data_IF_116422313645
#
_entry.id   IF_116422313645
#
_cell.length_a   1.000
_cell.length_b   1.000
_cell.length_c   1.000
_cell.angle_alpha   90.00
_cell.angle_beta   90.00
_cell.angle_gamma   90.00
#
_symmetry.space_group_name_H-M   'P 1'
#
loop_
_entity.id
_entity.type
_entity.pdbx_description
1 polymer ?
#
# COMPACT_ATOMS: atom_id res chain seq x y z
N UNK A 1 3.69 42.94 14.28
CA UNK A 1 3.92 41.95 12.99
C UNK A 1 4.54 40.82 12.73
N UNK A 2 3.30 40.03 13.14
CA UNK A 2 3.24 38.75 13.07
C UNK A 2 2.91 37.98 11.34
N UNK A 3 4.34 38.13 10.81
CA UNK A 3 3.62 37.56 9.34
C UNK A 3 4.09 35.73 9.37
N UNK A 4 2.89 35.16 9.96
CA UNK A 4 2.61 33.93 9.58
C UNK A 4 2.38 33.33 8.22
N UNK A 5 3.74 32.93 8.19
CA UNK A 5 3.54 32.28 6.23
C UNK A 5 2.69 31.52 6.43
N UNK A 6 1.24 31.39 5.81
CA UNK A 6 0.02 30.12 5.62
C UNK A 6 1.35 29.23 4.42
N UNK A 7 2.02 28.70 4.44
CA UNK A 7 2.25 27.88 3.47
C UNK A 7 0.64 27.71 2.90
N UNK A 8 0.99 28.07 1.02
CA UNK A 8 0.04 27.57 0.44
C UNK A 8 -0.26 25.78 0.18
N UNK A 9 -1.49 25.72 0.42
CA UNK A 9 -1.81 24.34 0.25
C UNK A 9 -1.30 23.45 -0.82
N UNK A 10 -0.67 23.84 -1.32
CA UNK A 10 -0.24 23.41 -2.76
C UNK A 10 1.30 22.84 -2.23
N UNK A 11 1.97 23.69 -1.27
CA UNK A 11 3.42 23.45 -1.10
C UNK A 11 3.19 22.11 0.04
N UNK A 12 1.92 21.58 0.55
CA UNK A 12 1.49 20.89 1.83
C UNK A 12 1.46 19.51 1.11
N UNK A 13 0.80 19.75 0.21
CA UNK A 13 0.48 18.71 -0.70
C UNK A 13 1.46 18.05 -1.42
N UNK A 14 2.60 19.13 -1.83
CA UNK A 14 3.63 18.79 -2.67
C UNK A 14 4.34 17.71 -1.29
N UNK A 15 4.53 18.54 -0.60
CA UNK A 15 5.29 17.47 0.51
C UNK A 15 4.65 16.38 0.78
N UNK A 16 3.59 16.30 0.94
CA UNK A 16 2.98 15.07 1.25
C UNK A 16 2.89 13.73 -0.28
N UNK A 17 2.98 14.24 -1.05
CA UNK A 17 3.22 13.52 -2.74
C UNK A 17 4.57 12.48 -1.89
N UNK A 18 5.38 13.69 -1.91
CA UNK A 18 6.84 13.19 -1.43
C UNK A 18 6.94 12.00 -1.04
N UNK A 19 6.36 11.69 0.49
CA UNK A 19 6.19 11.18 1.47
C UNK A 19 5.42 9.79 0.83
N UNK A 20 4.50 9.91 0.12
CA UNK A 20 3.87 9.05 -0.31
C UNK A 20 4.97 8.16 -1.82
N UNK A 21 5.15 8.82 -2.54
CA UNK A 21 6.72 8.38 -2.97
C UNK A 21 7.47 7.37 -2.70
N UNK A 22 8.36 7.62 -1.75
CA UNK A 22 8.97 7.65 -0.60
C UNK A 22 8.38 5.82 -0.06
N UNK A 23 7.00 5.92 0.48
CA UNK A 23 6.67 4.82 0.78
C UNK A 23 6.07 4.07 -0.07
N UNK A 24 5.96 4.61 -1.11
CA UNK A 24 5.51 3.58 -1.96
C UNK A 24 6.98 2.76 -2.54
N UNK A 25 7.86 3.04 -2.67
CA UNK A 25 9.45 2.58 -2.75
C UNK A 25 9.91 1.78 -1.75
N UNK A 26 9.59 2.27 -0.44
CA UNK A 26 9.93 0.81 0.48
C UNK A 26 9.15 -0.20 0.30
N UNK A 27 7.49 0.07 0.35
CA UNK A 27 6.19 -0.77 0.25
C UNK A 27 7.01 -1.94 -1.53
N UNK A 28 7.28 -1.36 -2.34
CA UNK A 28 7.89 -2.09 -3.07
C UNK A 28 9.02 -2.90 -2.81
N UNK A 29 10.10 -2.50 -2.02
CA UNK A 29 11.71 -3.05 -1.22
C UNK A 29 10.99 -4.30 -0.78
N UNK A 30 9.92 -3.99 0.37
CA UNK A 30 9.62 -5.31 0.65
C UNK A 30 9.37 -6.67 -0.12
N UNK A 31 8.96 -6.17 -1.59
CA UNK A 31 8.39 -7.62 -2.29
C UNK A 31 10.11 -8.44 -2.68
N UNK A 32 10.79 -7.48 -3.13
CA UNK A 32 12.42 -7.97 -3.19
C UNK A 32 12.98 -8.61 -2.29
N UNK A 33 12.75 -7.94 -1.06
CA UNK A 33 13.31 -8.92 0.12
C UNK A 33 12.77 -9.82 0.12
N UNK A 34 11.34 -10.55 -0.11
CA UNK A 34 11.51 -12.15 -0.05
C UNK A 34 11.70 -12.86 -0.83
N UNK A 35 12.46 -12.65 -1.96
CA UNK A 35 13.69 -13.98 -2.95
C UNK A 35 14.88 -13.81 -2.39
N UNK A 36 15.03 -12.51 -1.87
CA UNK A 36 16.28 -12.17 -1.05
C UNK A 36 16.50 -13.35 0.39
N UNK A 37 15.29 -12.76 0.87
CA UNK A 37 15.64 -13.48 2.73
C UNK A 37 15.59 -15.29 2.01
N UNK A 38 14.83 -15.41 1.12
CA UNK A 38 14.36 -17.09 0.62
C UNK A 38 15.74 -17.69 0.21
N UNK A 39 16.75 -17.14 -0.65
CA UNK A 39 17.70 -17.34 -0.86
C UNK A 39 19.10 -17.26 0.06
N UNK A 40 19.19 -16.41 0.81
CA UNK A 40 20.40 -16.17 2.18
C UNK A 40 20.38 -16.88 2.90
N UNK A 41 18.65 -17.06 3.69
CA UNK A 41 18.23 -18.24 4.71
C UNK A 41 18.24 -19.43 4.57
N UNK A 42 18.32 -19.74 3.11
CA UNK A 42 17.26 -21.21 2.58
C UNK A 42 16.06 -21.96 2.90
N UNK A 43 15.24 -20.84 2.85
CA UNK A 43 14.08 -20.65 3.39
C UNK A 43 13.33 -21.18 2.09
N UNK A 44 12.19 -22.63 2.90
CA UNK A 44 10.65 -22.72 1.94
C UNK A 44 10.08 -21.47 1.76
N UNK A 45 9.45 -21.54 0.97
CA UNK A 45 8.45 -20.62 -0.08
C UNK A 45 7.49 -20.01 1.76
N UNK A 46 6.77 -21.12 2.18
CA UNK A 46 5.84 -20.82 2.66
C UNK A 46 6.66 -20.20 3.99
N UNK A 47 8.07 -20.35 4.82
CA UNK A 47 9.05 -19.21 5.57
C UNK A 47 8.71 -17.95 4.97
N UNK A 48 9.43 -17.97 3.62
CA UNK A 48 9.46 -16.69 2.78
C UNK A 48 8.27 -15.70 3.42
N UNK A 49 7.13 -16.20 3.06
CA UNK A 49 6.07 -15.56 2.79
C UNK A 49 5.25 -14.77 4.77
N UNK A 50 6.31 -15.19 5.35
CA UNK A 50 6.37 -14.78 6.67
C UNK A 50 6.43 -13.21 7.01
N UNK A 51 7.42 -12.75 6.02
CA UNK A 51 7.75 -11.34 5.56
C UNK A 51 6.19 -10.88 5.15
N UNK A 52 6.02 -11.04 4.42
CA UNK A 52 4.13 -10.55 3.55
C UNK A 52 3.56 -10.18 4.77
N UNK A 53 3.72 -11.80 5.43
CA UNK A 53 2.64 -11.68 6.73
C UNK A 53 2.68 -10.94 8.21
N UNK A 54 4.13 -10.54 8.38
CA UNK A 54 4.17 -9.61 9.30
C UNK A 54 4.01 -7.96 8.86
N UNK A 55 3.87 -7.92 7.50
CA UNK A 55 4.17 -6.04 7.29
C UNK A 55 2.27 -6.14 7.59
N UNK A 56 1.19 -7.04 6.68
CA UNK A 56 0.32 -7.24 7.04
C UNK A 56 -0.42 -6.98 8.50
N UNK A 57 0.04 -7.77 9.50
CA UNK A 57 -0.07 -8.11 11.31
C UNK A 57 0.44 -6.61 11.55
N UNK A 58 1.44 -5.82 10.87
CA UNK A 58 1.40 -4.25 11.56
C UNK A 58 -0.18 -3.98 11.32
N UNK A 59 -0.44 -3.77 10.06
CA UNK A 59 -1.69 -3.20 9.89
C UNK A 59 -2.86 -4.05 11.03
N UNK A 60 -3.52 -4.96 11.18
CA UNK A 60 -3.81 -5.16 11.97
C UNK A 60 -3.99 -4.93 13.35
N UNK A 61 -2.51 -5.06 13.74
CA UNK A 61 -2.63 -4.74 15.31
C UNK A 61 -2.51 -2.81 15.86
N UNK A 62 -2.02 -2.33 14.71
CA UNK A 62 -1.42 -0.95 14.95
C UNK A 62 -2.22 0.26 14.00
N UNK A 63 -3.35 0.08 13.15
CA UNK A 63 -4.49 0.85 12.46
C UNK A 63 -5.43 1.48 13.20
N UNK A 64 -5.78 0.73 14.35
CA UNK A 64 -6.67 1.41 15.38
C UNK A 64 -5.67 2.23 16.42
N UNK A 65 -5.13 1.65 17.38
CA UNK A 65 -4.13 2.63 17.91
C UNK A 65 -3.40 3.77 16.50
N UNK A 66 -3.21 3.83 15.96
CA UNK A 66 -2.83 4.75 15.09
C UNK A 66 -3.88 5.86 15.03
N UNK A 67 -5.11 5.56 14.60
CA UNK A 67 -6.30 6.45 15.08
C UNK A 67 -5.90 6.98 16.17
N UNK A 68 -6.24 6.21 16.97
CA UNK A 68 -6.04 6.87 18.47
C UNK A 68 -4.94 8.00 18.81
N UNK A 69 -4.57 7.81 18.03
CA UNK A 69 -2.88 8.66 18.40
C UNK A 69 -3.18 10.07 17.55
N UNK A 70 -3.27 9.74 16.47
CA UNK A 70 -3.31 10.62 15.61
C UNK A 70 -4.44 11.31 15.67
N UNK A 71 -6.20 11.17 16.21
CA UNK A 71 -6.44 11.70 17.06
C UNK A 71 -6.31 12.84 18.07
N UNK A 72 -5.52 11.95 19.32
CA UNK A 72 -5.14 12.74 20.09
C UNK A 72 -4.01 13.76 19.86
N UNK A 73 -3.44 13.50 18.74
CA UNK A 73 -2.14 14.42 18.90
C UNK A 73 -1.64 15.39 18.04
N UNK A 74 -2.56 14.63 16.80
CA UNK A 74 -2.93 15.34 15.51
C UNK A 74 -1.93 15.07 13.85
N UNK A 75 -2.92 14.72 12.86
CA UNK A 75 -1.93 14.51 11.87
C UNK A 75 -0.56 14.40 11.49
N UNK A 76 -0.28 16.05 11.95
CA UNK A 76 0.95 16.27 11.97
C UNK A 76 2.01 15.48 12.41
N UNK A 77 1.71 15.22 13.77
CA UNK A 77 2.78 14.36 14.89
C UNK A 77 2.38 12.87 14.36
N UNK A 78 1.15 12.37 13.90
CA UNK A 78 1.56 11.06 13.34
C UNK A 78 1.96 10.83 12.29
N UNK A 79 2.17 11.54 11.54
CA UNK A 79 2.82 11.79 10.48
C UNK A 79 4.47 11.30 10.09
N UNK A 80 4.73 12.67 11.15
CA UNK A 80 6.13 12.55 12.05
C UNK A 80 6.69 11.20 12.79
N UNK A 81 5.72 10.50 13.96
CA UNK A 81 5.39 9.59 14.56
C UNK A 81 5.88 8.00 13.49
N UNK A 82 5.03 8.32 12.55
CA UNK A 82 5.17 7.22 11.39
C UNK A 82 6.68 7.17 10.35
N UNK A 83 6.81 8.31 10.06
CA UNK A 83 8.44 8.47 9.35
C UNK A 83 9.03 7.66 10.54
N UNK A 84 9.42 8.41 11.85
CA UNK A 84 10.47 7.97 12.62
C UNK A 84 10.22 6.13 13.14
N UNK A 85 9.23 5.66 12.81
CA UNK A 85 9.09 4.85 13.26
C UNK A 85 9.90 3.86 12.08
N UNK A 86 9.20 4.27 10.49
CA UNK A 86 10.17 4.31 9.17
C UNK A 86 11.00 3.59 9.59
N UNK A 87 11.81 5.10 9.92
CA UNK A 87 13.79 5.08 10.03
C UNK A 87 14.17 4.12 10.56
N UNK A 88 13.65 3.84 12.36
CA UNK A 88 13.60 2.97 13.44
C UNK A 88 13.36 1.67 12.47
N UNK A 89 12.78 1.26 11.45
CA UNK A 89 12.78 0.05 11.29
C UNK A 89 13.62 -0.48 10.21
N UNK A 90 14.15 0.99 9.18
CA UNK A 90 15.18 0.62 8.14
C UNK A 90 16.44 0.35 9.22
N UNK A 91 16.68 0.84 10.23
CA UNK A 91 18.06 0.82 10.79
C UNK A 91 18.57 -1.10 11.61
N UNK A 92 16.80 -0.93 12.44
CA UNK A 92 16.74 -2.67 12.82
C UNK A 92 17.29 -3.74 11.57
N UNK A 93 17.03 -3.37 10.44
CA UNK A 93 16.99 -3.99 9.07
C UNK A 93 18.22 -4.23 9.09
N UNK A 94 19.43 -3.02 9.05
CA UNK A 94 20.34 -3.12 8.63
C UNK A 94 21.14 -3.73 10.13
N UNK A 95 20.90 -3.30 11.71
CA UNK A 95 21.64 -4.35 12.30
C UNK A 95 21.37 -5.97 12.06
N UNK A 96 20.01 -6.06 12.01
CA UNK A 96 19.64 -7.29 11.68
C UNK A 96 20.57 -8.09 10.25
N UNK A 97 21.25 -7.43 9.47
CA UNK A 97 21.69 -7.85 8.42
C UNK A 97 22.57 -8.80 9.06
N UNK A 98 23.29 -8.16 10.03
CA UNK A 98 24.78 -8.26 10.95
C UNK A 98 24.78 -9.28 12.09
N UNK A 99 23.34 -9.52 12.52
CA UNK A 99 22.84 -10.83 12.81
C UNK A 99 22.46 -12.31 12.49
N UNK A 100 22.47 -12.44 11.44
CA UNK A 100 22.31 -13.47 10.70
C UNK A 100 21.08 -14.34 10.92
N UNK A 101 20.31 -13.20 12.26
CA UNK A 101 19.09 -14.06 12.44
C UNK A 101 17.50 -13.43 11.28
N UNK A 102 17.31 -14.35 10.80
CA UNK A 102 15.53 -14.24 10.24
C UNK A 102 14.40 -13.26 10.98
N UNK A 103 14.35 -14.05 12.83
CA UNK A 103 13.32 -13.77 12.98
C UNK A 103 13.65 -12.27 13.54
N UNK A 104 15.05 -11.94 13.58
CA UNK A 104 15.67 -10.48 13.89
C UNK A 104 15.16 -9.81 12.86
N UNK A 105 15.51 -9.44 11.92
CA UNK A 105 14.71 -9.23 10.22
C UNK A 105 13.20 -8.96 10.36
N UNK A 106 12.39 -10.35 10.79
CA UNK A 106 11.26 -9.72 10.95
C UNK A 106 10.05 -9.12 12.07
N UNK A 107 11.41 -9.03 12.89
CA UNK A 107 10.68 -8.15 13.72
C UNK A 107 11.23 -6.67 13.48
N UNK A 108 12.18 -6.34 12.82
CA UNK A 108 13.14 -4.76 12.34
C UNK A 108 11.98 -4.74 11.24
N UNK A 109 10.99 -5.84 10.18
CA UNK A 109 9.99 -5.55 9.44
C UNK A 109 9.03 -5.10 10.07
N UNK A 110 8.50 -5.91 11.11
CA UNK A 110 7.00 -5.01 12.21
C UNK A 110 7.37 -4.00 12.61
N UNK A 111 8.33 -3.22 12.98
CA UNK A 111 8.86 -1.75 12.85
C UNK A 111 8.33 -0.90 12.28
N UNK A 112 9.02 -1.33 10.58
CA UNK A 112 9.02 -0.51 9.67
C UNK A 112 7.70 -0.40 9.22
N UNK A 113 7.19 -1.31 9.14
CA UNK A 113 5.55 -1.63 8.84
C UNK A 113 4.73 -0.74 9.58
N UNK A 114 4.87 -0.92 11.56
CA UNK A 114 4.60 -0.67 12.03
C UNK A 114 3.92 1.48 11.78
N UNK A 115 5.86 1.83 11.43
CA UNK A 115 5.94 3.50 11.09
C UNK A 115 4.72 3.52 9.67
N UNK A 116 4.72 2.42 8.82
CA UNK A 116 3.89 2.42 7.73
C UNK A 116 2.44 2.51 8.03
N UNK A 117 1.85 1.92 8.60
CA UNK A 117 0.96 2.24 8.97
C UNK A 117 0.42 3.70 9.85
N UNK A 118 0.94 3.86 10.77
CA UNK A 118 0.97 5.20 11.59
C UNK A 118 0.91 6.23 10.21
N UNK A 119 1.82 5.93 9.15
CA UNK A 119 2.00 7.11 8.27
C UNK A 119 0.69 7.19 7.55
N UNK A 120 -0.11 6.04 7.03
CA UNK A 120 -1.02 6.05 5.81
C UNK A 120 -2.42 6.45 6.80
N UNK A 121 -2.46 5.71 8.04
CA UNK A 121 -3.37 6.76 9.08
C UNK A 121 -3.68 7.73 9.42
N UNK A 122 -2.45 8.21 9.44
CA UNK A 122 -2.18 10.01 10.15
C UNK A 122 -2.40 10.48 8.69
N UNK A 123 -1.74 10.21 7.29
CA UNK A 123 -2.03 11.01 6.07
C UNK A 123 -2.54 11.13 4.99
N UNK A 124 -3.39 9.75 5.37
CA UNK A 124 -4.70 9.57 4.40
C UNK A 124 -5.60 11.26 4.94
N UNK A 125 -6.26 11.40 5.94
CA UNK A 125 -7.43 12.73 5.96
C UNK A 125 -6.57 13.51 6.60
N UNK A 126 -5.23 13.63 6.53
CA UNK A 126 -4.47 15.48 6.65
C UNK A 126 -4.62 15.81 4.83
N UNK A 127 -4.41 14.52 3.72
CA UNK A 127 -4.27 14.94 2.36
C UNK A 127 -5.75 15.46 2.22
N UNK A 128 -6.92 14.66 2.62
CA UNK A 128 -8.37 15.12 2.18
C UNK A 128 -8.80 16.66 3.08
N UNK A 129 -7.85 16.98 3.98
CA UNK A 129 -8.10 18.27 4.50
C UNK A 129 -7.53 19.31 4.61
N UNK A 130 -6.94 19.12 3.20
CA UNK A 130 -5.92 20.11 2.56
C UNK A 130 -7.02 20.84 1.34
N UNK A 131 -7.78 21.29 1.49
CA UNK A 131 -9.04 21.89 0.71
C UNK A 131 -10.20 21.60 0.63
N UNK A 132 -11.30 22.09 -0.14
CA UNK A 132 -12.58 21.72 -0.11
C UNK A 132 -12.93 20.54 -0.36
N UNK A 133 -14.39 20.15 0.43
CA UNK A 133 -14.21 18.49 0.71
C UNK A 133 -14.76 17.63 -0.83
N UNK A 134 -15.69 18.81 -1.43
CA UNK A 134 -16.24 18.25 -3.08
C UNK A 134 -15.01 17.63 -3.55
N UNK A 135 -13.40 17.96 -3.16
CA UNK A 135 -12.26 17.81 -4.18
C UNK A 135 -11.44 16.79 -3.42
N UNK A 136 -12.19 15.92 -2.47
CA UNK A 136 -10.78 15.18 -1.14
C UNK A 136 -10.70 13.84 -1.58
N UNK A 137 -11.41 13.58 -2.72
CA UNK A 137 -11.46 12.03 -3.59
C UNK A 137 -10.61 12.59 -4.51
N UNK A 138 -10.20 13.47 -5.47
CA UNK A 138 -9.34 13.67 -6.42
C UNK A 138 -7.93 13.85 -5.49
N UNK A 139 -7.77 14.86 -4.37
CA UNK A 139 -6.39 15.15 -3.48
C UNK A 139 -5.91 13.80 -3.27
N UNK A 140 -6.99 12.86 -2.60
CA UNK A 140 -6.28 11.99 -1.84
C UNK A 140 -5.74 10.89 -2.83
N UNK A 141 -6.58 11.06 -4.25
CA UNK A 141 -6.35 9.79 -5.40
C UNK A 141 -5.08 10.18 -6.24
N UNK A 142 -4.55 12.09 -6.55
CA UNK A 142 -3.26 12.39 -6.91
C UNK A 142 -1.92 11.97 -5.70
N UNK A 143 -2.17 11.95 -4.46
CA UNK A 143 -0.74 11.37 -3.51
C UNK A 143 -0.35 10.34 -3.66
N UNK A 144 -1.74 9.34 -3.48
CA UNK A 144 -1.66 8.41 -3.57
C UNK A 144 -1.41 7.90 -5.32
N UNK A 145 -1.33 8.70 -5.83
CA UNK A 145 -0.80 8.28 -7.51
C UNK A 145 1.03 8.21 -7.07
N UNK A 146 1.58 9.27 -6.69
CA UNK A 146 2.86 9.28 -6.07
C UNK A 146 3.32 8.09 -5.45
N UNK A 147 2.55 7.86 -4.64
CA UNK A 147 2.62 6.42 -3.88
C UNK A 147 3.08 5.16 -4.98
N UNK A 148 2.14 5.05 -5.83
CA UNK A 148 2.31 4.31 -7.13
C UNK A 148 3.27 3.96 -8.12
N UNK A 149 3.96 5.56 -8.24
CA UNK A 149 5.04 6.10 -8.91
C UNK A 149 6.47 5.55 -8.29
N UNK A 150 6.25 5.33 -6.54
CA UNK A 150 7.06 5.05 -5.88
C UNK A 150 6.97 3.16 -5.93
N UNK A 151 6.11 2.70 -5.90
CA UNK A 151 6.08 1.08 -6.17
C UNK A 151 6.44 0.37 -7.48
N UNK A 152 6.12 1.74 -8.67
CA UNK A 152 6.93 1.40 -9.71
C UNK A 152 8.22 1.48 -10.12
N UNK A 153 8.70 2.58 -9.68
CA UNK A 153 10.55 2.78 -9.90
C UNK A 153 10.92 1.98 -8.63
N UNK A 154 10.42 1.69 -7.61
CA UNK A 154 11.36 1.23 -5.97
C UNK A 154 11.87 -0.43 -6.26
N UNK A 155 11.40 -1.16 -7.07
CA UNK A 155 12.05 -2.45 -7.99
C UNK A 155 13.50 -1.95 -8.78
N UNK A 156 13.61 -0.97 -9.39
CA UNK A 156 14.08 -0.71 -10.41
C UNK A 156 15.65 -0.68 -9.43
N UNK A 157 15.38 0.58 -8.84
CA UNK A 157 16.33 1.30 -7.88
C UNK A 157 16.93 -0.13 -6.61
N UNK A 158 15.95 -0.94 -6.44
CA UNK A 158 15.99 -1.55 -5.10
C UNK A 158 16.76 -2.83 -6.08
N UNK A 159 16.47 -3.84 -7.08
CA UNK A 159 17.37 -4.51 -7.97
C UNK A 159 19.16 -3.87 -7.99
N UNK A 160 19.24 -2.92 -8.84
CA UNK A 160 20.23 -2.19 -8.60
C UNK A 160 21.39 -2.19 -7.68
N UNK A 161 20.84 -1.89 -6.57
CA UNK A 161 21.21 -2.06 -5.21
C UNK A 161 21.63 -2.70 -4.35
N UNK A 162 20.26 -3.92 -4.34
CA UNK A 162 20.56 -5.35 -3.87
C UNK A 162 21.41 -6.29 -4.61
N UNK A 163 21.22 -6.43 -5.86
CA UNK A 163 21.91 -7.48 -6.52
C UNK A 163 22.87 -6.98 -7.70
N UNK A 164 23.70 -5.60 -8.27
CA UNK A 164 24.02 -4.93 -8.27
C UNK A 164 25.66 -4.57 -7.47
N UNK A 165 25.15 -4.81 -6.27
CA UNK A 165 26.72 -4.78 -5.13
C UNK A 165 27.11 -6.78 -5.33
N UNK A 166 26.10 -7.92 -5.63
CA UNK A 166 26.34 -9.25 -5.90
C UNK A 166 27.34 -9.07 -6.82
N UNK A 167 26.96 -8.46 -8.51
CA UNK A 167 27.83 -8.76 -9.48
C UNK A 167 29.20 -8.26 -9.67
N UNK A 168 29.21 -7.30 -8.77
CA UNK A 168 30.48 -6.66 -8.34
C UNK A 168 31.22 -7.13 -7.55
N UNK A 169 30.94 -8.36 -6.73
CA UNK A 169 31.37 -9.58 -5.59
C UNK A 169 31.77 -10.40 -5.88
N UNK A 170 31.93 -10.97 -7.20
CA UNK A 170 32.44 -12.53 -7.76
C UNK A 170 34.03 -12.65 -7.82
N UNK A 171 34.07 -12.43 -7.01
CA UNK A 171 36.08 -12.52 -6.29
C UNK A 171 35.68 -13.39 -5.62
N UNK A 172 36.12 -15.00 -5.23
CA UNK A 172 35.86 -15.88 -5.25
C UNK A 172 35.66 -16.24 -3.39
N UNK A 173 35.82 -15.53 -2.46
CA UNK A 173 36.29 -15.48 -1.05
C UNK A 173 35.13 -14.80 -0.22
N UNK A 174 33.69 -14.67 -0.82
CA UNK A 174 32.80 -13.52 0.11
C UNK A 174 31.29 -13.95 -0.08
N UNK A 175 31.23 -15.33 -0.26
CA UNK A 175 29.73 -15.85 0.21
C UNK A 175 29.23 -15.64 1.54
N UNK A 176 29.57 -14.90 2.57
CA UNK A 176 29.11 -14.57 3.85
C UNK A 176 28.94 -12.72 4.41
N UNK A 177 29.87 -12.29 3.67
CA UNK A 177 29.95 -10.96 4.10
C UNK A 177 28.89 -10.27 2.51
N UNK A 178 29.36 -10.70 1.43
CA UNK A 178 28.88 -10.12 0.77
C UNK A 178 26.63 -9.82 0.68
N UNK A 179 26.43 -10.83 1.26
CA UNK A 179 25.11 -11.05 1.49
C UNK A 179 24.43 -9.81 2.22
N UNK A 180 24.66 -9.47 3.89
CA UNK A 180 24.48 -8.74 4.50
C UNK A 180 24.66 -7.47 3.93
N UNK A 181 26.28 -7.15 3.02
CA UNK A 181 26.09 -5.86 2.37
C UNK A 181 24.89 -5.65 1.63
N UNK A 182 24.12 -6.46 0.71
CA UNK A 182 23.05 -6.38 -0.12
C UNK A 182 21.99 -5.35 0.42
N UNK A 183 21.74 -5.87 1.47
CA UNK A 183 20.09 -4.93 2.02
C UNK A 183 20.59 -3.85 2.77
N UNK A 184 21.94 -3.71 3.67
CA UNK A 184 22.44 -2.71 4.07
C UNK A 184 21.85 -1.45 3.23
N UNK A 185 22.59 -1.44 1.96
CA UNK A 185 22.85 -0.18 0.88
C UNK A 185 21.31 0.95 0.95
N UNK A 186 20.36 -0.59 -0.11
CA UNK A 186 18.91 0.10 0.24
C UNK A 186 18.56 0.45 1.51
N UNK A 187 18.56 0.10 2.43
CA UNK A 187 17.55 0.28 3.53
C UNK A 187 18.76 1.69 4.37
N UNK A 188 20.04 1.80 4.28
CA UNK A 188 20.71 2.85 4.37
C UNK A 188 20.17 4.46 3.86
N UNK A 189 19.81 4.29 2.13
CA UNK A 189 19.50 5.27 1.65
C UNK A 189 17.45 5.60 2.05
N UNK A 190 17.19 4.27 2.42
CA UNK A 190 15.88 4.90 2.47
C UNK A 190 15.59 5.71 4.03
N UNK A 191 16.38 5.11 4.84
CA UNK A 191 16.25 5.81 6.30
C UNK A 191 17.00 7.17 5.85
N UNK A 192 18.18 7.41 5.16
CA UNK A 192 18.27 8.68 4.74
C UNK A 192 17.00 9.71 4.41
N UNK A 193 16.56 8.98 3.31
CA UNK A 193 15.72 9.66 2.59
C UNK A 193 14.33 9.94 3.62
N UNK A 194 13.88 9.15 4.33
CA UNK A 194 13.19 9.14 5.41
C UNK A 194 13.45 10.36 6.42
N UNK A 195 14.65 10.44 6.63
CA UNK A 195 15.22 11.69 7.88
C UNK A 195 15.08 12.86 6.60
N UNK A 196 15.14 13.29 5.80
CA UNK A 196 15.27 14.05 5.15
C UNK A 196 13.63 14.68 4.97
N UNK A 197 12.78 13.53 4.18
CA UNK A 197 11.31 13.95 4.07
C UNK A 197 10.54 13.99 5.74
N UNK A 198 10.96 13.50 6.83
CA UNK A 198 10.65 14.21 8.22
C UNK A 198 11.23 15.38 8.59
N UNK A 199 12.44 15.76 8.24
CA UNK A 199 12.74 17.18 8.43
C UNK A 199 12.08 17.95 7.41
N UNK A 200 11.94 17.55 6.06
CA UNK A 200 11.05 18.77 5.37
C UNK A 200 9.86 18.84 5.83
N UNK A 201 8.96 18.08 5.99
CA UNK A 201 7.92 17.89 6.67
C UNK A 201 7.62 18.88 8.24
N UNK A 202 8.78 18.95 8.92
CA UNK A 202 8.80 19.28 10.09
C UNK A 202 8.79 20.79 10.10
N UNK A 203 9.61 21.70 8.90
CA UNK A 203 9.41 22.59 8.83
C UNK A 203 8.20 23.60 8.10
N UNK A 204 7.28 22.79 7.42
CA UNK A 204 6.18 22.68 6.77
C UNK A 204 5.34 22.89 8.34
N UNK A 205 5.00 24.38 9.09
CA UNK A 205 4.26 24.61 9.84
C UNK A 205 2.75 24.54 8.92
N UNK A 206 1.99 23.40 9.84
CA UNK A 206 0.47 23.41 9.60
C UNK A 206 -0.28 25.11 10.45
N UNK A 207 -1.35 25.25 9.94
CA UNK A 207 -1.97 26.18 11.31
C UNK A 207 -2.82 24.96 12.17
N UNK A 208 -2.17 25.67 13.57
CA UNK A 208 -2.73 24.68 14.68
C UNK A 208 -4.08 24.21 14.25
N UNK A 209 -4.16 22.64 14.04
CA UNK A 209 -5.36 21.84 13.85
C UNK A 209 -5.69 22.21 15.36
N UNK A 210 -7.02 22.90 15.46
CA UNK A 210 -7.62 23.29 17.16
C UNK A 210 -7.95 21.59 16.98
N UNK A 211 -6.76 20.98 17.58
CA UNK A 211 -7.61 19.38 18.16
C UNK A 211 -8.62 19.73 18.95
N UNK A 212 -9.71 19.45 18.59
CA UNK A 212 -10.73 19.99 19.80
C UNK A 212 -10.38 18.80 20.38
N UNK A 213 -10.05 19.36 21.85
CA UNK A 213 -9.58 18.29 22.83
C UNK A 213 -11.07 17.29 23.08
N UNK A 214 -12.20 17.04 22.24
CA UNK A 214 -13.39 16.28 22.41
C UNK A 214 -12.58 14.74 23.44
N UNK A 215 -12.85 15.17 24.58
CA UNK A 215 -12.17 13.95 25.78
C UNK A 215 -13.25 12.97 25.79
N UNK A 216 -14.06 12.67 24.62
CA UNK A 216 -14.78 11.46 24.69
C UNK A 216 -14.22 10.52 23.85
N UNK A 217 -14.10 9.67 24.78
CA UNK A 217 -13.27 8.43 23.99
C UNK A 217 -14.42 7.59 23.39
N UNK A 218 -14.68 7.88 22.13
CA UNK A 218 -15.44 7.22 21.45
C UNK A 218 -15.15 5.92 21.29
N UNK A 219 -15.11 4.59 21.79
CA UNK A 219 -14.82 3.61 22.36
C UNK A 219 -15.11 3.00 20.63
N UNK A 220 -14.30 2.63 19.63
CA UNK A 220 -14.40 1.70 18.47
C UNK A 220 -15.83 1.21 17.91
N UNK A 221 -16.24 0.41 18.97
CA UNK A 221 -17.01 -0.25 19.32
C UNK A 221 -18.91 0.46 18.94
N UNK A 222 -18.85 1.53 19.67
CA UNK A 222 -19.81 2.84 19.49
C UNK A 222 -19.82 3.38 18.13
N UNK A 223 -18.65 3.78 17.39
CA UNK A 223 -18.42 4.31 16.58
C UNK A 223 -19.00 3.49 15.22
N UNK A 224 -18.56 2.03 15.29
CA UNK A 224 -18.93 0.94 14.15
C UNK A 224 -20.35 0.91 14.45
N UNK A 225 -21.32 0.91 15.43
CA UNK A 225 -22.67 0.80 15.95
C UNK A 225 -23.25 1.87 15.64
N UNK A 226 -22.76 3.42 15.58
CA UNK A 226 -23.44 4.53 15.56
C UNK A 226 -23.28 4.74 13.92
N UNK A 227 -22.41 4.15 13.27
CA UNK A 227 -21.97 4.37 11.86
C UNK A 227 -21.72 3.15 10.86
N UNK A 228 -22.94 2.39 10.84
CA UNK A 228 -23.00 1.68 9.64
C UNK A 228 -22.41 1.74 8.21
N UNK A 229 -22.18 2.58 7.79
CA UNK A 229 -21.58 3.19 6.46
C UNK A 229 -20.28 2.49 6.54
N UNK A 230 -19.64 3.73 7.76
CA UNK A 230 -17.76 3.26 8.08
C UNK A 230 -17.46 1.58 8.30
N UNK A 231 -18.16 0.63 8.98
CA UNK A 231 -18.02 -0.34 8.76
C UNK A 231 -18.15 -0.86 7.51
N UNK A 232 -19.15 -0.90 7.01
CA UNK A 232 -19.09 -1.22 4.95
C UNK A 232 -17.89 -0.83 4.53
N UNK A 233 -17.67 0.71 4.34
CA UNK A 233 -16.63 1.25 3.82
C UNK A 233 -15.12 0.20 4.20
N UNK A 234 -15.07 0.07 5.87
CA UNK A 234 -13.99 -1.09 6.19
C UNK A 234 -13.79 -2.01 5.52
N UNK A 235 -14.64 -2.59 5.57
CA UNK A 235 -15.18 -4.11 4.82
C UNK A 235 -15.30 -4.13 3.26
N UNK A 236 -15.65 -2.84 2.73
CA UNK A 236 -15.11 -3.03 1.00
C UNK A 236 -13.56 -2.50 0.84
N UNK A 237 -12.55 -1.83 1.67
CA UNK A 237 -11.31 -1.57 1.31
C UNK A 237 -11.04 -3.06 1.71
N UNK A 238 -11.81 -3.64 2.37
CA UNK A 238 -10.90 -5.07 2.92
C UNK A 238 -10.96 -6.04 1.39
N UNK A 239 -12.41 -6.23 1.04
CA UNK A 239 -12.61 -7.07 -0.41
C UNK A 239 -11.69 -6.18 -1.16
N UNK A 240 -11.36 -5.10 -1.25
CA UNK A 240 -10.98 -4.52 -2.99
C UNK A 240 -9.81 -4.70 -2.39
N UNK A 241 -8.84 -4.49 -1.13
CA UNK A 241 -6.81 -4.20 -1.01
C UNK A 241 -7.08 -6.33 -1.45
N UNK A 242 -8.34 -6.87 -0.61
CA UNK A 242 -7.95 -8.45 -1.16
C UNK A 242 -8.25 -8.47 -2.20
N UNK A 243 -9.02 -8.11 -3.51
CA UNK A 243 -8.56 -8.38 -5.02
C UNK A 243 -7.56 -7.89 -5.73
N UNK A 244 -7.13 -6.68 -5.33
CA UNK A 244 -5.89 -5.83 -5.97
C UNK A 244 -4.35 -6.46 -5.72
N UNK A 245 -4.30 -6.93 -4.48
CA UNK A 245 -3.14 -8.03 -4.01
C UNK A 245 -3.24 -9.57 -4.51
N UNK A 246 -4.55 -9.96 -4.33
CA UNK A 246 -4.18 -10.79 -4.59
C UNK A 246 -4.13 -11.55 -6.33
N UNK A 247 -4.79 -10.75 -7.06
CA UNK A 247 -4.60 -10.52 -8.50
C UNK A 247 -3.04 -10.36 -9.22
N UNK A 248 -2.71 -9.13 -8.29
CA UNK A 248 -1.43 -9.01 -8.69
C UNK A 248 -0.19 -10.36 -8.22
N UNK A 249 -0.33 -10.44 -6.88
CA UNK A 249 0.32 -11.87 -6.59
C UNK A 249 0.26 -13.00 -7.16
N UNK A 250 -0.91 -13.18 -8.05
CA UNK A 250 -0.80 -14.60 -8.51
C UNK A 250 -0.69 -14.76 -10.40
N UNK A 251 -0.23 -12.76 -10.65
CA UNK A 251 -0.27 -12.96 -11.66
C UNK A 251 0.89 -13.53 -12.94
N UNK A 252 1.69 -13.60 -11.85
CA UNK A 252 3.34 -14.67 -12.95
C UNK A 252 2.72 -15.87 -13.30
N UNK A 253 1.80 -16.53 -12.22
CA UNK A 253 1.54 -17.91 -12.24
C UNK A 253 0.32 -18.12 -13.27
N UNK A 254 -0.52 -17.09 -13.57
CA UNK A 254 -1.56 -17.39 -14.20
C UNK A 254 -0.96 -16.93 -16.00
N UNK A 255 -0.33 -16.17 -16.01
CA UNK A 255 0.17 -16.05 -17.58
C UNK A 255 1.30 -16.98 -17.84
N UNK A 256 1.85 -17.68 -16.78
CA UNK A 256 3.01 -18.74 -17.45
C UNK A 256 2.15 -19.71 -17.63
N UNK A 257 0.49 -20.13 -17.63
CA UNK A 257 -0.48 -21.04 -17.96
C UNK A 257 -0.44 -20.99 -19.66
N UNK A 258 -0.09 -22.18 -20.43
CA UNK A 258 0.03 -22.09 -21.52
C UNK A 258 -1.77 -21.82 -22.64
N UNK A 259 -2.82 -22.00 -21.74
CA UNK A 259 -4.18 -21.77 -22.19
C UNK A 259 -3.83 -20.55 -22.35
N UNK A 260 -3.82 -19.63 -20.97
CA UNK A 260 -3.48 -18.07 -20.96
C UNK A 260 -2.40 -17.28 -21.84
N UNK A 261 -1.32 -17.73 -21.98
CA UNK A 261 -0.18 -16.56 -22.55
C UNK A 261 1.05 -17.73 -22.77
N UNK A 262 0.89 -19.16 -21.99
CA UNK A 262 2.11 -19.43 -22.13
C UNK A 262 3.89 -19.03 -21.98
N UNK A 263 3.59 -17.54 -20.91
CA UNK A 263 4.80 -16.85 -20.89
C UNK A 263 6.09 -17.85 -20.37
N UNK A 264 7.27 -17.69 -20.16
CA UNK A 264 8.31 -17.94 -19.24
C UNK A 264 8.41 -16.91 -17.73
N UNK A 265 8.70 -17.24 -16.85
CA UNK A 265 8.73 -16.45 -15.98
C UNK A 265 9.23 -15.12 -15.57
N UNK A 266 10.32 -15.04 -16.34
CA UNK A 266 11.43 -13.74 -16.40
C UNK A 266 9.88 -12.57 -17.30
N UNK A 267 9.60 -13.20 -18.69
CA UNK A 267 8.65 -12.42 -18.85
C UNK A 267 7.30 -12.03 -18.33
N UNK A 268 6.85 -12.72 -17.71
CA UNK A 268 5.44 -12.94 -17.22
C UNK A 268 5.74 -11.93 -16.05
N UNK A 269 6.72 -11.62 -15.37
CA UNK A 269 7.29 -11.02 -14.18
C UNK A 269 7.10 -9.32 -14.82
N UNK A 270 7.58 -9.18 -16.16
CA UNK A 270 7.69 -7.99 -16.94
C UNK A 270 6.17 -7.57 -17.13
N UNK A 271 5.26 -8.60 -17.56
CA UNK A 271 3.88 -7.90 -17.53
C UNK A 271 3.50 -7.74 -16.14
N UNK A 272 3.77 -7.91 -15.09
CA UNK A 272 3.37 -7.66 -13.62
C UNK A 272 3.63 -6.31 -13.32
N UNK A 273 4.84 -5.25 -13.75
CA UNK A 273 5.09 -4.06 -13.87
C UNK A 273 3.98 -3.62 -14.96
N UNK A 274 3.41 -3.88 -16.11
CA UNK A 274 2.45 -3.36 -16.94
C UNK A 274 1.30 -3.13 -15.89
N UNK A 275 0.64 -4.16 -15.10
CA UNK A 275 -0.59 -4.25 -14.60
C UNK A 275 -0.63 -3.34 -13.02
N UNK A 276 0.90 -3.12 -12.59
CA UNK A 276 1.10 -1.91 -11.84
C UNK A 276 1.36 -0.72 -12.53
N UNK A 277 1.70 -0.60 -13.54
CA UNK A 277 1.69 0.91 -14.52
C UNK A 277 0.57 1.07 -14.83
N UNK A 278 -0.46 0.40 -15.04
CA UNK A 278 -1.71 0.66 -15.65
C UNK A 278 -2.63 1.30 -14.35
N UNK A 279 -2.36 0.81 -13.01
CA UNK A 279 -2.49 1.01 -12.12
C UNK A 279 -2.05 2.66 -11.51
N UNK A 280 -1.11 2.99 -11.55
CA UNK A 280 -0.25 4.24 -11.77
C UNK A 280 -1.23 5.21 -12.79
N UNK A 281 -1.19 4.75 -13.87
CA UNK A 281 -1.94 5.81 -15.09
C UNK A 281 -3.62 6.07 -14.50
N UNK A 282 -4.25 4.77 -13.99
CA UNK A 282 -5.08 4.92 -13.53
C UNK A 282 -5.89 6.20 -12.40
N UNK A 283 -4.70 5.77 -11.54
CA UNK A 283 -4.74 6.73 -10.58
C UNK A 283 -4.49 8.64 -11.22
N UNK A 284 -3.64 8.82 -12.22
CA UNK A 284 -3.39 9.93 -12.39
C UNK A 284 -4.82 10.57 -13.32
N UNK A 285 -5.08 9.76 -14.18
CA UNK A 285 -6.64 9.91 -14.84
C UNK A 285 -7.83 9.86 -13.70
N UNK A 286 -7.90 8.86 -12.96
CA UNK A 286 -8.98 9.56 -11.86
C UNK A 286 -8.43 10.16 -11.04
N UNK A 287 -7.41 11.01 -10.34
CA UNK A 287 -7.62 11.92 -9.89
C UNK A 287 -8.03 13.14 -10.54
N UNK A 288 -8.03 13.22 -12.21
CA UNK A 288 -8.37 14.35 -12.40
C UNK A 288 -9.87 14.44 -12.97
N UNK A 289 -10.51 13.16 -13.17
CA UNK A 289 -12.12 12.43 -13.21
C UNK A 289 -12.81 12.79 -12.17
N UNK A 290 -11.98 12.70 -11.02
CA UNK A 290 -12.99 12.54 -9.63
C UNK A 290 -13.16 14.57 -9.28
N UNK A 291 -12.36 15.08 -9.82
CA UNK A 291 -12.81 16.41 -10.05
C UNK A 291 -14.29 16.87 -10.49
N UNK A 292 -14.82 15.99 -11.37
CA UNK A 292 -15.99 16.58 -12.57
C UNK A 292 -17.28 15.61 -12.43
N UNK A 293 -16.62 13.93 -12.34
CA UNK A 293 -17.58 13.27 -12.05
C UNK A 293 -18.02 12.57 -9.99
N UNK A 294 -18.81 12.74 -10.04
CA UNK A 294 -19.62 12.23 -8.59
C UNK A 294 -18.80 10.92 -8.13
N UNK A 295 -17.74 10.99 -7.03
CA UNK A 295 -16.65 9.25 -6.22
C UNK A 295 -17.89 8.59 -6.77
N UNK A 296 -18.91 8.27 -6.10
CA UNK A 296 -19.39 6.73 -5.84
C UNK A 296 -20.26 6.68 -7.57
N UNK A 297 -20.59 6.95 -8.06
CA UNK A 297 -21.04 6.63 -9.56
C UNK A 297 -19.42 6.21 -10.50
N UNK A 298 -18.56 6.78 -10.16
CA UNK A 298 -16.73 6.41 -11.05
C UNK A 298 -16.40 5.41 -10.19
N UNK A 299 -16.66 5.36 -8.84
CA UNK A 299 -16.57 3.82 -7.91
C UNK A 299 -17.18 2.54 -8.79
N UNK A 300 -18.31 2.74 -8.84
CA UNK A 300 -19.32 1.49 -9.39
C UNK A 300 -19.03 1.55 -10.62
N UNK A 301 -19.29 2.28 -11.99
CA UNK A 301 -18.63 2.03 -13.17
C UNK A 301 -17.09 1.19 -13.03
N UNK A 302 -15.86 1.69 -12.18
CA UNK A 302 -14.84 1.15 -12.08
C UNK A 302 -15.19 -0.42 -11.63
N UNK A 303 -15.52 -0.67 -10.74
CA UNK A 303 -15.83 -1.84 -10.23
C UNK A 303 -16.40 -2.98 -10.91
N UNK A 304 -17.44 -2.43 -11.98
CA UNK A 304 -18.12 -2.93 -12.47
C UNK A 304 -17.42 -3.41 -13.64
N UNK A 305 -16.65 -2.70 -14.34
CA UNK A 305 -16.26 -3.31 -15.04
C UNK A 305 -14.36 -3.71 -15.21
N UNK A 306 -14.04 -3.98 -13.84
CA UNK A 306 -13.17 -4.36 -13.23
C UNK A 306 -13.57 -6.12 -12.81
N UNK A 307 -14.98 -6.05 -12.64
CA UNK A 307 -15.34 -7.45 -12.48
C UNK A 307 -15.55 -8.01 -13.79
N UNK A 308 -15.90 -7.23 -14.76
CA UNK A 308 -16.32 -7.59 -16.35
C UNK A 308 -15.15 -8.35 -16.92
N UNK A 309 -14.00 -7.41 -16.70
CA UNK A 309 -12.61 -8.19 -17.41
C UNK A 309 -12.51 -9.20 -16.69
N UNK A 310 -12.12 -9.15 -14.97
CA UNK A 310 -11.47 -10.67 -14.49
C UNK A 310 -12.22 -11.95 -14.86
N UNK A 311 -14.38 -11.40 -15.57
CA UNK A 311 -14.70 -13.12 -15.35
C UNK A 311 -14.49 -12.99 -16.95
N UNK A 312 -14.12 -12.16 -17.78
CA UNK A 312 -13.69 -11.96 -19.01
C UNK A 312 -12.16 -13.01 -19.18
N UNK A 313 -11.58 -12.97 -18.27
CA UNK A 313 -10.18 -13.33 -18.21
C UNK A 313 -10.36 -14.84 -17.31
N UNK A 314 -11.48 -15.27 -17.18
CA UNK A 314 -11.41 -16.50 -16.68
C UNK A 314 -12.15 -17.25 -17.77
N UNK A 315 -13.09 -16.97 -18.48
CA UNK A 315 -13.97 -17.30 -19.30
C UNK A 315 -13.47 -17.37 -20.78
N UNK A 316 -12.13 -16.85 -20.67
CA UNK A 316 -11.40 -16.57 -22.51
C UNK A 316 -9.99 -17.20 -21.85
N UNK A 317 -8.99 -17.75 -23.25
CA UNK A 317 -7.75 -17.68 -23.04
C UNK A 317 -7.15 -16.73 -23.74
N UNK A 318 -5.60 -16.94 -23.87
CA UNK A 318 -4.62 -16.18 -24.77
C UNK A 318 -5.03 -14.57 -24.63
N UNK A 319 -4.72 -14.17 -25.58
CA UNK A 319 -4.05 -12.44 -25.62
C UNK A 319 -5.67 -11.72 -25.17
N UNK A 320 -6.50 -12.26 -25.51
CA UNK A 320 -8.38 -11.68 -24.50
C UNK A 320 -7.78 -11.60 -23.17
N UNK A 321 -7.77 -13.33 -22.80
CA UNK A 321 -7.09 -13.35 -21.25
C UNK A 321 -6.30 -12.17 -20.82
N UNK A 322 -5.08 -12.36 -21.17
CA UNK A 322 -3.82 -11.70 -20.72
C UNK A 322 -4.61 -10.32 -21.01
N UNK A 323 -4.72 -9.50 -21.73
CA UNK A 323 -5.09 -8.13 -21.79
C UNK A 323 -5.91 -7.94 -21.08
N UNK A 324 -7.59 -8.69 -20.80
CA UNK A 324 -8.52 -8.06 -19.82
C UNK A 324 -7.71 -7.82 -18.33
N UNK A 325 -7.03 -8.76 -17.98
CA UNK A 325 -6.41 -9.08 -16.66
C UNK A 325 -5.49 -8.28 -16.53
N UNK A 326 -4.91 -7.62 -17.18
CA UNK A 326 -3.94 -6.68 -16.99
C UNK A 326 -4.75 -5.58 -16.76
N UNK A 327 -5.89 -4.86 -17.87
CA UNK A 327 -6.53 -4.11 -17.70
C UNK A 327 -6.87 -3.47 -16.30
N UNK A 328 -7.54 -4.86 -15.22
CA UNK A 328 -8.08 -4.51 -14.13
C UNK A 328 -7.27 -4.01 -12.82
N UNK A 329 -6.12 -3.50 -13.52
CA UNK A 329 -4.91 -2.78 -12.93
C UNK A 329 -5.34 -1.05 -13.04
N UNK A 330 -5.91 -0.55 -14.22
CA UNK A 330 -6.43 0.15 -14.52
C UNK A 330 -7.95 0.76 -13.71
N UNK A 331 -8.35 -0.10 -13.72
CA UNK A 331 -9.72 0.13 -13.03
C UNK A 331 -9.86 0.07 -11.62
N UNK A 332 -8.91 -0.49 -11.09
CA UNK A 332 -8.73 -0.80 -9.57
C UNK A 332 -8.32 0.09 -9.08
N UNK A 333 -7.44 1.23 -9.84
CA UNK A 333 -6.48 2.43 -9.29
C UNK A 333 -7.55 3.45 -8.39
N UNK A 334 -8.62 3.57 -8.52
CA UNK A 334 -9.05 4.49 -7.81
C UNK A 334 -10.08 3.93 -6.39
N UNK A 335 -10.48 2.72 -6.43
CA UNK A 335 -11.32 2.47 -5.53
C UNK A 335 -10.62 2.92 -3.94
N UNK A 336 -9.38 2.14 -3.53
CA UNK A 336 -9.16 2.88 -2.22
C UNK A 336 -9.41 4.22 -1.90
N UNK A 337 -8.76 5.00 -2.60
CA UNK A 337 -8.76 6.78 -2.41
C UNK A 337 -10.41 7.22 -2.47
N UNK A 338 -11.22 6.64 -3.21
CA UNK A 338 -12.87 7.07 -3.42
C UNK A 338 -13.56 6.33 -2.59
N UNK A 339 -13.49 5.16 -1.98
CA UNK A 339 -13.56 4.68 -0.66
C UNK A 339 -13.97 5.16 0.52
N UNK A 340 -12.31 5.45 0.77
CA UNK A 340 -11.85 6.23 2.09
C UNK A 340 -12.18 7.61 2.19
N UNK A 341 -12.22 8.01 1.23
CA UNK A 341 -13.15 9.87 1.07
C UNK A 341 -14.21 9.57 1.31
N UNK A 342 -14.99 8.98 0.67
CA UNK A 342 -16.42 9.01 0.42
C UNK A 342 -16.75 8.90 2.51
N UNK A 343 -15.98 7.45 2.93
CA UNK A 343 -16.58 7.19 4.14
C UNK A 343 -15.94 8.29 5.37
N UNK A 344 -14.71 8.90 5.43
CA UNK A 344 -14.78 10.05 6.71
C UNK A 344 -15.49 11.31 6.40
N UNK A 345 -16.10 12.01 4.96
CA UNK A 345 -16.73 12.69 4.89
C UNK A 345 -17.69 13.55 6.12
N UNK A 346 -18.69 12.34 6.36
CA UNK A 346 -19.36 12.57 7.17
C UNK A 346 -19.27 12.52 8.56
N UNK A 347 -17.52 12.34 9.05
CA UNK A 347 -17.20 11.87 10.55
C UNK A 347 -16.87 12.59 11.45
N UNK A 348 -16.29 14.11 10.61
CA UNK A 348 -15.87 15.15 11.41
C UNK A 348 -14.91 15.04 12.31
N UNK A 349 -15.07 15.42 13.43
CA UNK A 349 -13.50 15.10 14.49
C UNK A 349 -13.43 14.12 14.88
N UNK A 350 -13.91 12.53 14.23
CA UNK A 350 -13.68 11.29 14.48
C UNK A 350 -13.20 10.92 13.17
N UNK A 351 -12.74 11.52 12.52
CA UNK A 351 -12.13 11.51 11.14
C UNK A 351 -10.79 10.48 11.63
N UNK A 352 -10.25 10.62 12.26
CA UNK A 352 -9.08 9.73 12.24
C UNK A 352 -9.08 8.93 12.88
N UNK A 353 -9.98 8.58 14.13
CA UNK A 353 -10.35 6.91 14.42
C UNK A 353 -10.97 6.39 13.25
N UNK A 354 -11.80 7.20 12.29
CA UNK A 354 -12.34 6.30 11.06
C UNK A 354 -11.31 5.83 10.21
N UNK A 355 -10.29 6.78 10.21
CA UNK A 355 -9.10 6.19 9.27
C UNK A 355 -7.99 5.14 10.18
N UNK A 356 -8.25 4.80 10.96
CA UNK A 356 -7.59 3.53 11.40
C UNK A 356 -8.08 2.62 11.14
N UNK A 357 -9.58 2.42 11.11
CA UNK A 357 -10.60 1.35 11.10
C UNK A 357 -10.71 1.34 9.61
N UNK A 358 -10.38 2.08 8.50
CA UNK A 358 -10.66 1.85 7.36
C UNK A 358 -9.42 1.27 6.70
N UNK A 359 -7.99 1.95 7.72
CA UNK A 359 -6.93 1.29 7.32
C UNK A 359 -6.92 -0.05 7.81
N UNK A 360 -7.30 -1.07 9.11
CA UNK A 360 -7.66 -2.09 9.31
C UNK A 360 -7.94 -3.20 7.93
N UNK A 361 -8.92 -2.64 7.21
CA UNK A 361 -9.37 -2.95 6.18
C UNK A 361 -8.38 -3.23 5.17
N UNK A 362 -7.22 -3.01 4.88
CA UNK A 362 -6.02 -3.14 4.44
C UNK A 362 -5.44 -5.49 4.35
N UNK A 363 -5.84 -5.64 5.74
CA UNK A 363 -5.55 -6.86 5.91
C UNK A 363 -6.47 -7.75 5.01
N UNK A 364 -7.34 -7.15 4.54
CA UNK A 364 -7.66 -7.88 3.08
C UNK A 364 -6.87 -8.85 2.45
N UNK A 365 -5.69 -7.81 1.97
CA UNK A 365 -4.59 -8.03 0.88
C UNK A 365 -3.77 -9.32 1.87
N UNK A 366 -3.67 -9.69 2.84
CA UNK A 366 -2.83 -10.87 3.27
C UNK A 366 -4.35 -12.11 3.23
N UNK A 367 -4.96 -11.91 3.87
CA UNK A 367 -6.59 -13.12 4.17
C UNK A 367 -7.43 -13.07 2.44
N UNK A 368 -7.63 -12.56 1.62
CA UNK A 368 -8.14 -13.08 0.22
C UNK A 368 -7.07 -13.91 0.13
N UNK A 369 -5.99 -13.16 -0.57
CA UNK A 369 -4.43 -13.89 -1.78
C UNK A 369 -4.75 -15.36 -0.66
N UNK A 370 -4.77 -15.48 0.57
CA UNK A 370 -4.61 -16.22 1.01
C UNK A 370 -5.71 -17.53 0.70
N UNK A 371 -6.51 -17.39 0.99
CA UNK A 371 -8.12 -18.10 0.04
C UNK A 371 -7.70 -18.17 -0.80
N UNK A 372 -7.11 -17.68 -2.35
CA UNK A 372 -7.31 -17.68 -3.23
C UNK A 372 -6.30 -18.23 -3.49
N UNK A 373 -5.23 -19.02 -2.75
CA UNK A 373 -4.18 -19.71 -2.94
C UNK A 373 -4.45 -21.33 -2.53
N UNK A 374 -5.68 -21.38 -1.75
CA UNK A 374 -6.52 -22.79 -1.09
C UNK A 374 -7.50 -22.70 -2.37
N UNK A 375 -7.84 -22.03 -2.88
CA UNK A 375 -8.68 -22.28 -3.87
C UNK A 375 -8.00 -22.35 -5.42
N UNK A 376 -7.04 -22.00 -5.71
CA UNK A 376 -6.22 -22.51 -6.44
C UNK A 376 -5.66 -23.62 -6.87
N UNK A 377 -5.25 -24.39 -5.59
CA UNK A 377 -4.78 -25.44 -5.33
C UNK A 377 -6.17 -26.43 -5.76
N UNK A 378 -7.37 -26.25 -5.49
CA UNK A 378 -8.57 -26.95 -5.70
C UNK A 378 -8.98 -26.95 -6.93
N UNK A 379 -9.32 -25.83 -7.87
CA UNK A 379 -9.88 -25.69 -9.02
C UNK A 379 -9.01 -25.76 -9.70
N UNK A 380 -7.56 -24.83 -9.59
CA UNK A 380 -7.08 -24.40 -10.52
C UNK A 380 -6.91 -23.12 -10.84
N UNK A 381 -5.46 -22.00 -10.92
CA UNK A 381 -5.26 -20.77 -10.96
C UNK A 381 -5.91 -19.79 -11.67
N UNK A 382 -6.45 -20.62 -12.77
CA UNK A 382 -7.79 -19.58 -13.49
C UNK A 382 -8.88 -19.37 -12.93
N UNK A 383 -9.33 -20.25 -12.40
CA UNK A 383 -10.86 -20.75 -11.75
C UNK A 383 -10.64 -19.98 -10.43
N UNK A 384 -9.73 -19.93 -9.57
CA UNK A 384 -9.44 -19.31 -8.57
C UNK A 384 -10.05 -17.40 -8.55
N UNK A 385 -9.35 -17.02 -9.87
CA UNK A 385 -10.03 -15.64 -9.79
C UNK A 385 -11.66 -15.17 -10.03
N UNK A 386 -12.06 -16.41 -9.21
CA UNK A 386 -13.36 -16.13 -9.45
C UNK A 386 -13.53 -15.50 -7.83
N UNK A 387 -12.80 -15.85 -7.17
CA UNK A 387 -12.57 -15.09 -6.05
C UNK A 387 -12.57 -13.13 -5.95
N UNK A 388 -11.63 -12.69 -6.46
CA UNK A 388 -11.29 -11.47 -6.93
C UNK A 388 -13.01 -10.88 -7.85
N UNK A 389 -13.43 -11.68 -8.40
CA UNK A 389 -14.71 -11.00 -9.04
C UNK A 389 -16.04 -10.94 -8.05
N UNK A 390 -15.93 -11.77 -7.31
CA UNK A 390 -16.76 -11.37 -6.29
C UNK A 390 -16.63 -10.22 -5.06
N UNK A 391 -15.11 -10.10 -5.15
CA UNK A 391 -14.51 -8.96 -4.16
C UNK A 391 -15.03 -7.88 -4.71
N UNK A 392 -14.43 -7.46 -5.51
CA UNK A 392 -14.68 -6.03 -6.38
C UNK A 392 -15.90 -5.31 -6.79
N UNK A 393 -17.19 -5.86 -7.04
CA UNK A 393 -18.61 -5.79 -6.35
C UNK A 393 -19.02 -5.06 -5.26
N UNK A 394 -18.45 -6.38 -4.25
CA UNK A 394 -19.11 -5.82 -2.47
C UNK A 394 -18.61 -4.64 -1.61
N UNK A 395 -17.44 -4.22 -3.15
CA UNK A 395 -16.43 -2.99 -2.14
C UNK A 395 -17.06 -1.66 -2.59
N UNK A 396 -18.57 -2.03 -3.98
CA UNK A 396 -19.03 -0.47 -4.09
C UNK A 396 -20.08 -1.05 -3.34
N UNK A 397 -21.00 -2.13 -3.11
CA UNK A 397 -22.45 -1.96 -1.96
C UNK A 397 -22.86 -0.78 -1.01
N UNK A 398 -21.98 -0.07 -0.86
CA UNK A 398 -21.84 0.84 0.66
C UNK A 398 -22.00 2.50 0.03
#
# INVERSE_FOLDING_TARGET
MNTTTQHNPFVKLTALSLIYLVWGAIASMNDLLIPYLKSEFSLSFTQAMRVQLVFYAAYFFLSIPSGQYTRRYGCRTGILTGLGGAVAGCLLIIAGSYSGSFMFILTALFVLASGITMLQVSANPYATSLGPQKTAPSRLTLVQSFHSLGTTIGPFFGAILIFGATYVATDHLAHSEGAARGIMRPYMLLALVLVVAAVLFSRIQPKLENVSRSQHHARILVLLRSNPRLLLSTLGIFFYVGAEISIGSFLVNYLTQESIAGLGYETAGKFVSIYWGLALLGRFVGAIVLRYVLPFRLLGIYALIAATLVSTSIAADGMLSTVSILSVGFFNSIMFPAIFSLAIRDHGVDTQSASGLLCLGIVGGAVITQAQGILADVVGIQMAFVLPVVCDPVSYTH
#
